data_IF_585455649734
#
_entry.id   IF_585455649734
#
_cell.length_a   1.000
_cell.length_b   1.000
_cell.length_c   1.000
_cell.angle_alpha   90.00
_cell.angle_beta   90.00
_cell.angle_gamma   90.00
#
_symmetry.space_group_name_H-M   'P 1'
#
loop_
_entity.id
_entity.type
_entity.pdbx_description
1 polymer ?
#
# COMPACT_ATOMS: atom_id res chain seq x y z
N UNK A 1 18.04 20.45 2.08
CA UNK A 1 16.69 21.03 2.15
C UNK A 1 15.96 21.85 3.34
N UNK A 2 16.74 22.02 4.20
CA UNK A 2 16.55 22.73 5.36
C UNK A 2 15.06 22.85 6.02
N UNK A 3 14.74 21.41 5.72
CA UNK A 3 13.30 21.03 6.20
C UNK A 3 13.67 20.66 7.74
N UNK A 4 12.64 21.06 8.52
CA UNK A 4 12.58 20.72 9.79
C UNK A 4 11.98 19.40 10.18
N UNK A 5 13.10 17.75 10.48
CA UNK A 5 12.69 17.19 10.49
C UNK A 5 13.12 16.07 11.90
N UNK A 6 12.12 15.41 12.55
CA UNK A 6 11.78 14.13 13.65
C UNK A 6 12.12 12.41 12.91
N UNK A 7 13.00 12.05 14.05
CA UNK A 7 13.56 10.70 13.65
C UNK A 7 12.36 9.92 15.12
N UNK A 8 11.15 9.48 14.83
CA UNK A 8 10.13 8.91 15.70
C UNK A 8 10.76 7.88 15.88
N UNK A 9 11.08 6.88 15.25
CA UNK A 9 11.47 5.72 14.66
C UNK A 9 12.94 5.63 14.79
N UNK A 10 13.76 4.21 14.88
CA UNK A 10 15.05 3.85 14.25
C UNK A 10 15.45 4.44 12.91
N UNK A 11 14.45 3.88 11.64
CA UNK A 11 13.97 3.72 10.33
C UNK A 11 13.51 4.96 10.22
N UNK A 12 12.25 5.92 10.71
CA UNK A 12 11.21 6.59 10.48
C UNK A 12 11.53 7.84 10.14
N UNK A 13 11.31 8.86 9.31
CA UNK A 13 11.12 9.99 9.23
C UNK A 13 10.06 10.62 9.21
N UNK A 14 9.55 11.93 9.87
CA UNK A 14 9.03 12.97 10.07
C UNK A 14 9.01 14.00 9.65
N UNK A 15 8.69 15.10 8.09
CA UNK A 15 9.32 16.40 8.21
C UNK A 15 8.03 16.87 7.90
N UNK A 16 8.09 18.56 8.62
CA UNK A 16 6.83 19.05 8.28
C UNK A 16 7.09 20.42 8.19
N UNK A 17 6.43 20.53 6.86
CA UNK A 17 6.40 21.89 5.69
C UNK A 17 5.20 22.43 6.33
N UNK A 18 5.89 24.11 7.12
CA UNK A 18 4.67 25.02 7.17
C UNK A 18 4.75 26.14 6.27
N UNK A 19 3.33 26.46 5.98
CA UNK A 19 2.74 27.10 5.23
C UNK A 19 3.34 28.90 5.72
N UNK A 20 3.20 29.71 4.68
CA UNK A 20 2.67 30.65 4.66
C UNK A 20 2.27 31.68 4.44
N UNK A 21 0.86 31.69 3.77
CA UNK A 21 -0.28 31.84 3.47
C UNK A 21 -0.87 32.79 4.64
N UNK A 22 -1.77 33.89 4.16
CA UNK A 22 -1.95 34.45 5.59
C UNK A 22 -2.79 33.68 6.57
N UNK A 23 -3.97 33.01 5.65
CA UNK A 23 -4.39 32.35 6.66
C UNK A 23 -3.92 30.76 7.28
N UNK A 24 -2.60 30.51 7.15
CA UNK A 24 -2.33 29.18 7.26
C UNK A 24 -2.68 28.92 8.81
N UNK A 25 -2.17 29.87 9.67
CA UNK A 25 -2.99 29.42 11.17
C UNK A 25 -3.64 30.18 11.69
N UNK A 26 -4.06 29.68 12.95
CA UNK A 26 -5.60 30.27 13.82
C UNK A 26 -4.92 31.21 14.66
N UNK A 27 -5.50 32.12 15.17
CA UNK A 27 -4.91 33.15 16.15
C UNK A 27 -4.21 32.15 17.51
N UNK A 28 -4.45 31.43 17.70
CA UNK A 28 -3.45 30.23 18.76
C UNK A 28 -2.41 29.75 18.24
N UNK A 29 -1.57 29.88 16.90
CA UNK A 29 -0.91 29.46 16.16
C UNK A 29 -1.40 27.76 15.91
N UNK A 30 -2.19 27.49 15.41
CA UNK A 30 -2.53 25.99 15.42
C UNK A 30 -2.77 26.26 14.18
N UNK A 31 -2.20 25.08 12.71
CA UNK A 31 -2.38 24.95 11.98
C UNK A 31 -4.20 25.54 11.30
N UNK A 32 -4.35 25.40 10.24
CA UNK A 32 -6.02 25.58 9.83
C UNK A 32 -6.20 24.40 9.42
N UNK A 33 -5.21 23.70 8.74
CA UNK A 33 -5.15 22.27 8.11
C UNK A 33 -3.88 21.88 8.44
N UNK A 34 -4.00 20.20 8.04
CA UNK A 34 -2.52 19.50 7.67
C UNK A 34 -3.07 18.19 7.36
N UNK A 35 -2.10 17.73 6.17
CA UNK A 35 -1.95 17.31 5.39
C UNK A 35 -0.87 16.20 5.45
N UNK A 36 -1.30 14.90 5.28
CA UNK A 36 -0.14 13.78 5.65
C UNK A 36 0.43 13.14 4.03
N UNK A 37 1.52 13.40 3.70
CA UNK A 37 1.71 12.46 2.71
C UNK A 37 3.19 11.59 3.55
N UNK A 38 2.63 10.23 2.48
CA UNK A 38 3.03 9.25 3.19
C UNK A 38 4.14 8.32 1.58
N UNK A 39 5.04 8.44 2.25
CA UNK A 39 6.56 7.37 1.34
C UNK A 39 6.91 6.18 1.95
N UNK A 40 6.67 5.06 2.22
CA UNK A 40 7.53 3.75 2.58
C UNK A 40 8.99 3.68 2.07
N UNK A 41 9.56 3.15 2.85
CA UNK A 41 11.12 3.32 2.37
C UNK A 41 11.76 1.84 2.88
N UNK A 42 11.06 0.60 2.92
CA UNK A 42 11.77 -0.62 3.15
C UNK A 42 11.85 -1.13 1.72
N UNK A 43 12.96 -2.67 2.28
CA UNK A 43 13.49 -3.06 1.13
C UNK A 43 13.09 -4.81 1.47
N UNK A 44 12.91 -5.49 -0.06
CA UNK A 44 12.52 -7.02 0.55
C UNK A 44 13.85 -8.16 0.34
N UNK A 45 13.67 -9.05 1.27
CA UNK A 45 15.12 -10.25 1.00
C UNK A 45 14.92 -11.11 -0.21
N UNK A 46 15.25 -9.75 -1.27
CA UNK A 46 15.56 -10.37 -2.44
C UNK A 46 16.80 -10.17 -3.18
N UNK A 47 17.24 -11.37 -3.99
CA UNK A 47 18.69 -11.12 -4.64
C UNK A 47 18.02 -10.05 -6.22
N UNK A 48 18.35 -8.82 -6.14
CA UNK A 48 18.43 -8.59 -7.73
C UNK A 48 18.95 -8.93 -8.85
N UNK A 49 18.28 -8.69 -9.61
CA UNK A 49 18.76 -9.56 -11.01
C UNK A 49 18.39 -8.83 -12.30
N UNK A 50 18.02 -7.63 -11.93
CA UNK A 50 17.81 -6.45 -13.59
C UNK A 50 18.87 -6.44 -13.90
N UNK A 51 20.50 -6.13 -13.45
CA UNK A 51 21.23 -5.71 -14.50
C UNK A 51 21.52 -4.18 -14.77
N UNK A 52 20.77 -3.83 -13.88
CA UNK A 52 20.44 -2.36 -14.30
C UNK A 52 22.02 -1.74 -13.40
N UNK A 53 22.77 -0.37 -13.81
CA UNK A 53 23.77 -0.07 -13.64
C UNK A 53 23.27 0.79 -11.66
N UNK A 54 22.60 0.77 -11.30
CA UNK A 54 22.18 1.15 -9.98
C UNK A 54 21.58 0.18 -9.52
N UNK A 55 21.30 -1.01 -9.44
CA UNK A 55 21.18 -2.20 -8.96
C UNK A 55 21.50 -2.33 -7.85
N UNK A 56 20.98 -3.07 -6.55
CA UNK A 56 21.41 -2.93 -5.30
C UNK A 56 22.81 -3.44 -4.72
N UNK A 57 23.31 -3.08 -4.63
CA UNK A 57 24.83 -3.36 -3.56
C UNK A 57 24.43 -4.02 -2.06
N UNK A 58 23.60 -4.37 -2.14
CA UNK A 58 23.71 -5.37 -0.69
C UNK A 58 22.62 -6.23 -1.35
N UNK A 59 23.55 -7.48 -0.90
CA UNK A 59 23.37 -8.75 -1.20
C UNK A 59 22.40 -9.10 -0.83
N UNK A 60 21.41 -10.06 -1.58
CA UNK A 60 20.04 -10.40 -0.65
C UNK A 60 19.09 -9.09 -0.55
N UNK A 61 19.06 -7.96 -0.61
CA UNK A 61 18.32 -7.08 -0.54
C UNK A 61 18.14 -6.48 -1.83
N UNK A 62 16.51 -5.74 -2.13
CA UNK A 62 16.16 -5.12 -3.05
C UNK A 62 15.17 -4.30 -2.87
N UNK A 63 14.51 -3.14 -3.92
CA UNK A 63 13.34 -2.46 -3.63
C UNK A 63 12.57 -3.42 -4.69
N UNK A 64 12.20 -4.44 -4.57
CA UNK A 64 11.40 -4.40 -5.75
C UNK A 64 10.25 -4.52 -5.48
N UNK A 65 9.62 -3.68 -4.56
CA UNK A 65 8.28 -3.12 -4.44
C UNK A 65 8.39 -2.11 -5.19
N UNK A 66 9.46 -0.98 -5.24
CA UNK A 66 9.95 0.07 -6.16
C UNK A 66 9.45 1.04 -4.59
N UNK A 67 9.61 1.06 -3.06
CA UNK A 67 9.45 1.89 -2.27
C UNK A 67 10.63 3.08 -2.42
N UNK A 68 12.15 2.75 -3.18
CA UNK A 68 13.30 3.65 -3.42
C UNK A 68 12.54 4.83 -4.66
N UNK A 69 11.44 4.53 -5.48
CA UNK A 69 10.82 5.70 -6.40
C UNK A 69 9.70 6.15 -5.52
N UNK A 70 8.92 5.46 -4.63
CA UNK A 70 8.22 6.61 -3.45
C UNK A 70 9.33 7.44 -2.63
N UNK A 71 10.39 7.18 -2.07
CA UNK A 71 11.05 8.13 -1.81
C UNK A 71 11.54 9.62 -2.66
N UNK A 72 11.83 9.04 -4.33
CA UNK A 72 12.40 9.67 -4.89
C UNK A 72 11.50 10.76 -5.26
N UNK A 73 9.89 10.43 -5.70
CA UNK A 73 9.16 11.39 -6.03
C UNK A 73 8.62 11.89 -4.90
N UNK A 74 8.98 11.74 -3.47
CA UNK A 74 8.38 12.37 -2.15
C UNK A 74 9.62 13.76 -2.24
N UNK A 75 11.05 12.64 -2.10
CA UNK A 75 11.54 13.96 -2.21
C UNK A 75 11.72 14.98 -3.42
N UNK A 76 11.20 14.57 -4.36
CA UNK A 76 10.60 15.85 -5.70
C UNK A 76 9.27 16.63 -5.55
N UNK A 77 8.50 15.82 -4.52
CA UNK A 77 7.29 16.89 -4.08
C UNK A 77 7.92 17.80 -3.06
N UNK A 78 8.55 17.16 -2.02
CA UNK A 78 9.05 18.41 -1.54
C UNK A 78 10.02 19.56 -1.66
N UNK A 79 10.60 19.06 -2.79
CA UNK A 79 11.57 20.24 -3.18
C UNK A 79 10.28 21.23 -4.03
N UNK A 80 9.25 20.79 -4.29
CA UNK A 80 8.51 21.91 -5.11
C UNK A 80 7.60 22.95 -3.77
N UNK A 81 7.17 21.85 -3.33
CA UNK A 81 6.27 22.42 -1.96
C UNK A 81 7.17 23.42 -1.39
N UNK A 82 8.80 24.02 -0.63
CA UNK A 82 9.18 24.32 -0.31
C UNK A 82 9.48 25.53 -0.91
N UNK A 83 9.29 25.74 -2.35
CA UNK A 83 9.02 27.03 -3.54
C UNK A 83 7.37 27.38 -3.57
N UNK A 84 6.67 26.57 -2.74
CA UNK A 84 5.52 27.31 -2.61
C UNK A 84 4.73 27.42 -1.00
N UNK A 85 6.02 27.36 -0.30
CA UNK A 85 4.78 27.73 1.11
C UNK A 85 4.15 28.90 1.09
N UNK A 86 4.28 30.14 0.42
CA UNK A 86 3.43 31.19 0.14
C UNK A 86 1.82 30.90 0.14
N UNK A 87 1.61 29.50 -0.94
CA UNK A 87 0.07 29.11 -1.06
C UNK A 87 -0.18 27.84 -0.26
N UNK A 88 0.36 27.50 0.51
CA UNK A 88 -0.09 26.57 1.63
C UNK A 88 -0.70 27.16 2.60
N UNK A 89 -2.02 26.93 3.15
CA UNK A 89 -2.91 27.29 3.79
C UNK A 89 -2.60 26.46 5.18
N UNK A 90 -1.48 26.06 5.67
CA UNK A 90 -1.83 25.44 6.98
C UNK A 90 0.20 24.78 6.87
N UNK A 91 -0.32 23.34 6.87
CA UNK A 91 1.07 22.48 7.41
C UNK A 91 0.74 20.94 6.30
N UNK A 92 2.36 21.04 6.08
CA UNK A 92 2.35 19.63 4.94
C UNK A 92 3.22 18.50 5.94
N UNK A 93 2.48 17.47 6.45
CA UNK A 93 3.46 16.49 7.51
C UNK A 93 3.85 15.52 6.18
N UNK A 94 5.49 15.18 6.60
CA UNK A 94 5.72 14.46 5.38
C UNK A 94 6.38 12.97 6.16
N UNK A 95 5.72 11.73 5.78
CA UNK A 95 6.24 10.71 6.20
C UNK A 95 6.90 9.68 5.73
N UNK A 96 7.95 9.24 6.15
CA UNK A 96 9.32 8.22 5.75
C UNK A 96 8.96 7.21 6.45
N UNK A 97 7.90 6.55 5.99
CA UNK A 97 7.69 5.21 6.67
C UNK A 97 8.53 3.87 6.40
N UNK A 98 9.06 3.10 7.67
CA UNK A 98 9.54 1.82 7.57
C UNK A 98 8.61 0.45 7.41
N UNK A 99 9.08 -0.71 7.04
CA UNK A 99 8.22 -1.78 7.66
C UNK A 99 6.83 -1.67 7.08
N UNK A 100 6.67 -1.45 5.72
CA UNK A 100 5.44 -1.37 5.33
C UNK A 100 4.89 -2.76 4.56
N UNK A 101 5.99 -4.17 3.99
CA UNK A 101 5.94 -4.64 3.44
C UNK A 101 6.00 -6.31 4.76
N UNK A 102 5.71 -5.29 6.01
CA UNK A 102 5.44 -6.72 7.44
C UNK A 102 4.09 -6.20 7.95
N UNK A 103 3.53 -4.64 7.44
CA UNK A 103 2.04 -4.48 7.64
C UNK A 103 1.96 -3.71 9.01
N UNK A 104 3.71 -3.45 9.64
CA UNK A 104 3.62 -2.62 10.74
C UNK A 104 4.13 -1.70 11.05
N UNK A 105 4.46 -0.84 9.81
CA UNK A 105 4.98 0.38 9.54
C UNK A 105 3.92 1.09 9.79
N UNK A 106 2.81 1.50 9.21
CA UNK A 106 1.63 2.59 9.59
C UNK A 106 1.31 2.87 11.56
N UNK A 107 0.99 0.87 11.87
CA UNK A 107 0.68 1.29 13.72
C UNK A 107 2.08 1.85 13.79
N UNK A 108 3.07 1.80 14.09
CA UNK A 108 3.97 2.37 14.47
C UNK A 108 3.92 3.80 14.31
N UNK A 109 4.24 4.16 13.20
CA UNK A 109 4.47 5.62 12.36
C UNK A 109 3.13 6.15 13.48
N UNK A 110 1.84 5.60 13.70
CA UNK A 110 0.90 6.24 13.91
C UNK A 110 0.84 6.61 15.50
N UNK A 111 1.50 5.30 16.14
CA UNK A 111 1.67 5.35 17.24
C UNK A 111 2.40 6.64 17.67
N UNK A 112 3.47 7.41 17.24
CA UNK A 112 4.24 8.14 17.42
C UNK A 112 3.53 9.59 17.41
N UNK A 113 2.12 9.82 17.05
CA UNK A 113 1.32 10.80 17.23
C UNK A 113 0.98 11.49 15.27
N UNK A 114 1.58 10.94 14.45
CA UNK A 114 2.37 11.74 13.12
C UNK A 114 0.48 11.74 12.76
N UNK A 115 -0.60 11.41 12.74
CA UNK A 115 -1.55 11.25 12.19
C UNK A 115 -2.36 12.66 13.04
N UNK A 116 -2.16 13.39 14.89
CA UNK A 116 -2.46 14.20 15.59
C UNK A 116 -2.86 15.86 14.66
N UNK A 117 -4.27 15.96 14.43
CA UNK A 117 -4.65 17.30 13.96
C UNK A 117 -4.59 17.35 12.01
N UNK A 118 -3.81 15.86 11.76
CA UNK A 118 -4.17 15.96 10.72
C UNK A 118 -5.56 15.52 9.82
N UNK A 119 -5.74 16.32 8.49
CA UNK A 119 -7.37 16.41 7.91
C UNK A 119 -6.89 15.73 6.80
N UNK A 120 -6.61 15.22 6.48
CA UNK A 120 -6.33 13.34 5.44
C UNK A 120 -5.12 13.01 4.88
N UNK A 121 -4.86 12.09 4.91
CA UNK A 121 -3.77 11.36 4.24
C UNK A 121 -3.77 10.97 2.62
N UNK A 122 -2.47 11.08 2.20
CA UNK A 122 -2.43 10.51 0.84
C UNK A 122 -0.71 9.67 0.48
N UNK A 123 -1.10 9.12 -0.54
CA UNK A 123 0.28 8.02 -0.57
C UNK A 123 0.08 7.92 -2.11
N UNK A 124 1.32 7.69 -3.08
CA UNK A 124 1.13 7.09 -4.10
C UNK A 124 1.64 5.90 -4.09
N UNK A 125 1.31 4.85 -5.30
CA UNK A 125 2.23 3.70 -5.27
C UNK A 125 2.70 3.27 -6.79
N UNK A 126 3.63 3.11 -6.96
CA UNK A 126 4.12 2.88 -8.46
C UNK A 126 3.93 1.50 -8.28
N UNK A 127 3.39 1.19 -9.84
CA UNK A 127 2.34 0.00 -10.07
C UNK A 127 2.65 -0.70 -11.28
N UNK A 128 2.89 -1.26 -11.70
CA UNK A 128 3.41 -2.37 -12.94
C UNK A 128 2.49 -3.39 -13.85
N UNK A 129 1.09 -2.75 -13.47
CA UNK A 129 0.12 -3.46 -14.42
C UNK A 129 -0.58 -2.05 -14.60
N UNK A 130 0.01 -0.81 -14.39
CA UNK A 130 -0.59 0.69 -15.02
C UNK A 130 0.41 1.25 -15.80
N UNK A 131 0.00 1.56 -16.85
CA UNK A 131 0.72 2.12 -18.20
C UNK A 131 1.53 3.15 -18.05
N UNK A 132 2.94 3.32 -18.17
CA UNK A 132 3.37 4.27 -17.14
C UNK A 132 3.23 5.81 -18.20
N UNK A 133 2.64 6.76 -17.33
CA UNK A 133 2.49 7.98 -17.30
C UNK A 133 0.92 8.34 -17.07
N UNK A 134 0.29 7.55 -16.45
CA UNK A 134 -0.24 7.36 -16.80
C UNK A 134 -1.07 7.24 -14.70
N UNK A 135 -2.14 8.00 -14.02
CA UNK A 135 -2.37 7.88 -12.66
C UNK A 135 -3.68 7.15 -12.65
N UNK A 136 -3.85 6.07 -11.70
CA UNK A 136 -5.31 5.76 -11.22
C UNK A 136 -5.25 5.98 -9.77
N UNK A 137 -6.58 7.00 -9.38
CA UNK A 137 -6.74 7.70 -8.14
C UNK A 137 -8.54 6.90 -7.58
N UNK A 138 -9.14 6.13 -8.54
CA UNK A 138 -10.67 5.75 -8.33
C UNK A 138 -10.80 5.55 -6.57
N UNK A 139 -12.16 6.26 -6.23
CA UNK A 139 -12.92 5.86 -5.16
C UNK A 139 -12.88 4.34 -4.93
N UNK A 140 -13.08 4.37 -3.32
CA UNK A 140 -13.36 3.14 -2.84
C UNK A 140 -12.31 1.77 -2.62
N UNK A 141 -12.87 0.80 -2.39
CA UNK A 141 -11.48 -0.34 -2.38
C UNK A 141 -10.76 -0.14 -3.28
N UNK A 142 -9.17 0.09 -3.38
CA UNK A 142 -8.01 -0.30 -4.06
C UNK A 142 -7.12 -1.90 -3.43
N UNK A 143 -7.05 -1.90 -2.42
CA UNK A 143 -6.49 -3.21 -2.21
C UNK A 143 -6.98 -4.03 -1.13
N UNK A 144 -6.54 -5.12 -0.96
CA UNK A 144 -7.48 -5.66 0.41
C UNK A 144 -7.43 -5.78 1.98
N UNK A 145 -7.96 -6.42 2.48
CA UNK A 145 -8.29 -6.80 3.80
C UNK A 145 -7.03 -7.56 3.82
N UNK A 146 -6.28 -7.88 4.47
CA UNK A 146 -4.99 -9.18 4.49
C UNK A 146 -5.13 -9.85 6.20
N UNK A 147 -5.04 -11.21 6.18
CA UNK A 147 -5.17 -12.07 7.32
C UNK A 147 -3.97 -13.09 6.83
N UNK A 148 -3.89 -12.96 8.28
CA UNK A 148 -2.55 -14.72 8.13
C UNK A 148 -3.75 -15.37 8.92
N UNK A 149 -3.65 -16.89 8.69
CA UNK A 149 -3.90 -17.75 9.75
C UNK A 149 -3.30 -19.26 9.47
N UNK A 150 -3.34 -19.82 10.84
CA UNK A 150 -3.05 -21.44 11.16
C UNK A 150 -4.09 -22.58 12.22
N UNK A 151 -3.99 -23.67 11.44
CA UNK A 151 -4.93 -24.64 11.61
C UNK A 151 -4.05 -25.90 11.85
N UNK A 152 -4.26 -26.59 13.55
CA UNK A 152 -3.82 -27.53 13.76
C UNK A 152 -4.76 -28.52 13.84
N UNK A 153 -4.12 -29.89 13.12
CA UNK A 153 -4.69 -31.14 13.08
C UNK A 153 -4.10 -31.89 14.01
N UNK A 154 -4.94 -32.53 14.54
CA UNK A 154 -4.96 -33.79 15.77
C UNK A 154 -5.78 -34.96 15.54
N UNK A 155 -4.74 -35.75 14.98
CA UNK A 155 -5.37 -37.13 14.74
C UNK A 155 -4.85 -38.52 15.47
N UNK A 156 -4.81 -39.73 15.29
CA UNK A 156 -4.07 -40.93 15.84
C UNK A 156 -3.48 -41.95 14.76
N UNK A 157 -1.96 -41.64 15.68
CA UNK A 157 -1.24 -42.23 14.94
C UNK A 157 -1.45 -43.92 14.95
N UNK A 158 -1.07 -44.56 13.55
CA UNK A 158 -1.34 -46.49 13.72
C UNK A 158 -0.08 -46.36 12.62
N UNK A 159 0.08 -47.88 12.78
CA UNK A 159 0.63 -48.57 11.23
C UNK A 159 -0.20 -48.49 10.27
N UNK A 160 0.27 -48.26 9.07
CA UNK A 160 0.47 -47.41 7.57
C UNK A 160 -0.78 -48.67 7.00
N UNK A 161 -0.48 -50.01 7.31
CA UNK A 161 -1.38 -51.27 7.01
C UNK A 161 -2.44 -51.08 7.24
N UNK A 162 -2.59 -50.75 8.74
CA UNK A 162 -4.25 -50.54 9.56
C UNK A 162 -4.70 -49.19 9.83
N UNK A 163 -5.27 -48.74 8.73
CA UNK A 163 -5.59 -47.25 9.04
C UNK A 163 -6.78 -47.25 10.12
N UNK A 164 -7.46 -48.68 10.31
CA UNK A 164 -8.86 -48.63 11.36
C UNK A 164 -8.37 -47.96 12.38
N UNK A 165 -7.59 -48.46 13.02
CA UNK A 165 -6.86 -48.06 14.29
C UNK A 165 -6.26 -47.19 14.44
N UNK A 166 -6.23 -45.62 13.64
CA UNK A 166 -5.97 -44.51 14.01
C UNK A 166 -7.03 -43.41 13.21
N UNK A 167 -6.87 -41.99 13.23
CA UNK A 167 -7.36 -41.39 12.02
C UNK A 167 -6.10 -40.41 11.63
N UNK A 168 -6.06 -40.29 10.26
CA UNK A 168 -4.78 -39.95 9.34
C UNK A 168 -5.19 -38.76 9.47
N UNK A 169 -4.16 -37.62 10.20
CA UNK A 169 -4.01 -35.99 10.00
C UNK A 169 -3.66 -35.75 9.16
N UNK A 170 -2.73 -36.50 8.45
CA UNK A 170 -2.66 -35.67 7.05
C UNK A 170 -3.84 -35.92 6.02
N UNK A 171 -4.40 -36.74 6.23
CA UNK A 171 -5.31 -36.91 5.01
C UNK A 171 -6.50 -35.97 5.30
N UNK A 172 -7.09 -35.70 6.45
CA UNK A 172 -7.85 -34.80 6.97
C UNK A 172 -7.41 -33.24 7.19
N UNK A 173 -6.18 -33.17 6.54
CA UNK A 173 -5.51 -31.61 7.15
C UNK A 173 -5.99 -31.63 5.00
N UNK A 174 -5.82 -32.45 4.63
CA UNK A 174 -5.96 -32.37 2.83
C UNK A 174 -7.41 -31.84 2.62
N UNK A 175 -8.27 -32.68 3.29
CA UNK A 175 -9.51 -32.14 3.09
C UNK A 175 -10.04 -30.87 3.53
N UNK A 176 -9.56 -30.79 4.94
CA UNK A 176 -9.69 -29.04 5.19
C UNK A 176 -9.20 -28.46 4.08
N UNK A 177 -8.10 -28.16 2.98
CA UNK A 177 -8.11 -27.56 2.28
C UNK A 177 -8.98 -27.74 0.98
N UNK A 178 -9.54 -28.81 1.00
CA UNK A 178 -10.86 -28.84 -0.10
C UNK A 178 -11.70 -27.68 0.62
N UNK A 179 -12.24 -28.22 1.88
CA UNK A 179 -13.55 -27.59 2.66
C UNK A 179 -13.58 -26.01 2.56
N UNK A 180 -12.36 -25.42 2.99
CA UNK A 180 -11.76 -24.03 3.02
C UNK A 180 -12.57 -23.44 1.59
N UNK A 181 -12.33 -23.90 0.17
CA UNK A 181 -12.75 -23.31 -0.66
C UNK A 181 -14.11 -23.47 -1.03
N UNK A 182 -14.57 -23.69 -0.19
CA UNK A 182 -16.30 -23.82 -0.41
C UNK A 182 -16.80 -22.57 0.08
N UNK A 183 -16.12 -21.57 1.11
CA UNK A 183 -16.21 -20.50 1.58
C UNK A 183 -16.35 -19.83 0.77
N UNK A 184 -15.71 -19.88 -0.01
CA UNK A 184 -15.29 -18.64 -1.44
C UNK A 184 -16.62 -19.20 -2.16
N UNK A 185 -16.55 -20.08 -2.47
CA UNK A 185 -17.53 -20.44 -3.73
C UNK A 185 -19.17 -20.59 -3.72
N UNK A 186 -19.34 -20.81 -2.23
CA UNK A 186 -20.66 -21.21 -2.10
C UNK A 186 -21.33 -20.39 -0.68
N UNK A 187 -20.64 -19.62 0.28
CA UNK A 187 -20.83 -18.59 1.12
C UNK A 187 -20.77 -17.11 1.09
N UNK A 188 -19.90 -16.74 0.17
CA UNK A 188 -19.70 -15.52 0.03
C UNK A 188 -19.92 -15.04 -1.61
N UNK A 189 -20.51 -13.94 -1.59
CA UNK A 189 -20.92 -13.60 -3.24
C UNK A 189 -20.08 -13.94 -4.24
N UNK A 190 -21.04 -13.88 -4.95
CA UNK A 190 -20.03 -14.30 -6.37
C UNK A 190 -19.40 -12.62 -6.82
N UNK A 191 -19.78 -11.46 -6.33
CA UNK A 191 -19.85 -10.55 -7.00
C UNK A 191 -18.67 -9.77 -5.84
N UNK A 192 -18.31 -10.44 -4.96
CA UNK A 192 -17.54 -10.02 -4.00
C UNK A 192 -16.20 -10.78 -3.82
N UNK A 193 -15.05 -9.93 -3.99
CA UNK A 193 -13.86 -10.81 -4.20
C UNK A 193 -13.03 -10.95 -3.06
N UNK A 194 -12.88 -12.75 -2.69
CA UNK A 194 -12.36 -12.99 -1.36
C UNK A 194 -11.23 -14.38 -2.18
N UNK A 195 -10.11 -14.73 -1.82
CA UNK A 195 -9.33 -15.51 -1.54
C UNK A 195 -9.03 -15.85 -0.56
N UNK A 196 -8.63 -17.62 -0.39
CA UNK A 196 -8.04 -18.08 0.92
C UNK A 196 -7.21 -19.20 0.17
N UNK A 197 -5.95 -19.09 0.84
CA UNK A 197 -4.77 -19.52 0.34
C UNK A 197 -4.30 -20.13 1.15
N UNK A 198 -3.79 -21.72 1.25
CA UNK A 198 -3.35 -22.59 2.57
C UNK A 198 -1.79 -22.47 1.52
N UNK A 199 -1.00 -21.69 1.96
CA UNK A 199 0.56 -22.16 1.37
C UNK A 199 1.36 -22.90 1.93
N UNK A 200 0.99 -23.77 3.51
CA UNK A 200 1.90 -24.14 4.13
C UNK A 200 1.33 -25.52 4.57
N UNK A 201 1.16 -26.68 4.02
CA UNK A 201 0.71 -27.81 4.55
C UNK A 201 1.99 -29.04 5.38
N UNK A 202 2.24 -29.48 6.37
CA UNK A 202 3.08 -30.24 6.86
C UNK A 202 2.22 -31.17 7.76
N UNK A 203 2.48 -32.36 7.69
CA UNK A 203 2.50 -33.77 8.37
C UNK A 203 3.42 -34.42 8.08
N UNK A 204 3.04 -35.77 9.11
CA UNK A 204 3.11 -36.91 9.37
C UNK A 204 4.96 -37.54 9.79
N UNK A 205 5.42 -38.50 10.10
CA UNK A 205 6.92 -38.39 10.40
C UNK A 205 7.61 -39.77 9.61
N UNK A 206 6.58 -40.87 9.25
CA UNK A 206 6.81 -41.50 8.22
C UNK A 206 6.38 -42.46 7.46
N UNK A 207 6.88 -42.70 5.86
CA UNK A 207 5.95 -43.25 5.10
C UNK A 207 4.92 -44.33 5.27
N UNK A 208 5.09 -45.02 6.11
CA UNK A 208 4.67 -46.33 6.77
C UNK A 208 3.59 -46.02 8.25
N UNK A 209 4.00 -44.91 8.88
CA UNK A 209 2.61 -44.30 9.61
C UNK A 209 1.89 -43.13 9.30
N UNK A 210 0.36 -43.61 10.09
CA UNK A 210 -0.27 -42.97 9.84
C UNK A 210 -0.17 -41.80 10.68
N UNK A 211 -0.56 -40.66 10.43
CA UNK A 211 0.22 -39.28 10.64
C UNK A 211 -1.06 -39.01 11.94
N UNK A 212 -0.27 -38.93 13.17
CA UNK A 212 -0.70 -38.24 14.52
C UNK A 212 -1.12 -36.85 14.62
N UNK A 213 -0.50 -36.06 13.66
CA UNK A 213 -0.49 -34.84 13.67
C UNK A 213 -0.32 -33.92 12.27
N UNK A 214 -1.00 -33.12 11.98
CA UNK A 214 -0.89 -32.03 10.89
C UNK A 214 -0.73 -30.88 11.24
N UNK A 215 -0.36 -29.46 10.35
CA UNK A 215 -0.64 -27.82 10.38
C UNK A 215 -0.65 -27.70 8.87
N UNK A 216 -1.89 -26.46 9.04
CA UNK A 216 -2.04 -25.78 7.42
C UNK A 216 -1.41 -24.10 7.90
N UNK A 217 -1.03 -23.79 7.28
CA UNK A 217 -0.58 -21.92 7.32
C UNK A 217 -1.15 -21.41 6.22
N UNK A 218 -2.02 -19.93 6.21
CA UNK A 218 -1.91 -19.67 5.13
C UNK A 218 -2.27 -18.22 5.18
N UNK A 219 -3.41 -17.54 4.46
CA UNK A 219 -3.77 -16.29 4.11
C UNK A 219 -5.06 -16.24 3.36
N UNK A 220 -5.60 -15.14 3.99
CA UNK A 220 -7.35 -14.42 3.44
C UNK A 220 -6.98 -13.13 2.83
N UNK A 221 -7.85 -13.10 1.68
CA UNK A 221 -7.63 -11.38 1.09
C UNK A 221 -9.76 -11.11 1.10
N UNK A 222 -9.54 -9.94 1.03
CA UNK A 222 -11.44 -9.99 1.19
C UNK A 222 -11.46 -8.49 0.83
N UNK A 223 -12.19 -7.83 0.50
CA UNK A 223 -12.81 -6.29 0.54
C UNK A 223 -14.01 -5.80 1.12
N UNK A 224 -15.19 -7.04 1.32
CA UNK A 224 -16.18 -6.60 1.87
C UNK A 224 -15.96 -6.72 3.37
N UNK A 225 -16.21 -5.40 4.62
CA UNK A 225 -16.12 -5.41 5.55
C UNK A 225 -16.87 -5.98 7.08
N UNK A 226 -18.03 -6.97 5.83
CA UNK A 226 -18.71 -8.27 6.58
C UNK A 226 -18.10 -9.14 6.02
N UNK A 227 -17.79 -9.72 4.91
CA UNK A 227 -16.90 -10.70 4.94
C UNK A 227 -15.54 -11.40 4.94
N UNK A 228 -14.97 -9.92 5.77
CA UNK A 228 -13.34 -10.09 6.51
C UNK A 228 -14.13 -10.36 8.12
N UNK A 229 -15.14 -9.80 8.56
CA UNK A 229 -15.64 -9.79 9.83
C UNK A 229 -16.22 -11.02 10.03
N UNK A 230 -16.91 -11.87 9.08
CA UNK A 230 -17.38 -13.10 9.54
C UNK A 230 -16.39 -14.14 9.11
N UNK A 231 -15.11 -14.22 8.05
CA UNK A 231 -14.29 -14.82 7.60
C UNK A 231 -13.91 -16.19 8.89
N UNK A 232 -13.50 -15.51 10.28
CA UNK A 232 -12.26 -16.46 11.03
C UNK A 232 -13.90 -17.50 11.48
N UNK A 233 -14.98 -17.37 11.53
CA UNK A 233 -15.88 -18.41 12.29
C UNK A 233 -16.66 -19.14 10.83
N UNK A 234 -16.02 -18.17 9.66
CA UNK A 234 -16.31 -19.56 8.64
C UNK A 234 -15.70 -20.46 8.80
N UNK A 235 -14.59 -20.31 8.90
CA UNK A 235 -13.05 -20.61 8.70
C UNK A 235 -13.07 -21.93 9.66
N UNK A 236 -13.78 -21.27 11.06
CA UNK A 236 -13.66 -22.73 12.26
C UNK A 236 -14.59 -23.24 12.03
N UNK A 237 -15.41 -23.05 11.46
CA UNK A 237 -16.91 -24.18 11.48
C UNK A 237 -16.68 -25.16 10.46
N UNK A 238 -16.06 -24.32 9.45
CA UNK A 238 -15.19 -25.43 7.95
C UNK A 238 -14.40 -27.01 8.31
N UNK A 239 -13.56 -25.67 9.57
CA UNK A 239 -12.53 -26.72 10.08
C UNK A 239 -12.23 -27.64 10.77
N UNK A 240 -13.48 -27.18 12.22
CA UNK A 240 -13.85 -28.31 13.07
C UNK A 240 -15.23 -29.08 12.46
N UNK A 241 -15.56 -28.75 12.02
CA UNK A 241 -16.75 -30.32 11.40
C UNK A 241 -16.40 -31.36 9.94
N UNK A 242 -15.38 -30.45 9.20
CA UNK A 242 -14.24 -31.56 8.43
C UNK A 242 -13.47 -32.47 9.35
N UNK A 243 -13.00 -31.84 9.76
CA UNK A 243 -12.10 -32.94 10.98
C UNK A 243 -12.80 -34.13 11.87
N UNK A 244 -14.11 -33.38 12.12
CA UNK A 244 -14.85 -34.06 13.28
C UNK A 244 -15.86 -35.39 12.77
N UNK A 245 -15.82 -35.10 11.08
CA UNK A 245 -16.62 -35.67 10.19
C UNK A 245 -15.70 -37.52 9.68
N UNK A 246 -14.25 -36.77 10.22
CA UNK A 246 -13.37 -37.98 9.42
C UNK A 246 -12.70 -38.30 10.90
N UNK A 247 -13.54 -38.15 12.26
CA UNK A 247 -12.58 -39.06 13.32
C UNK A 247 -11.51 -37.93 14.30
N UNK A 248 -11.15 -36.98 13.70
CA UNK A 248 -10.10 -36.45 14.03
C UNK A 248 -10.37 -35.12 14.65
N UNK A 249 -9.62 -34.59 15.45
CA UNK A 249 -9.88 -33.05 15.40
C UNK A 249 -9.01 -31.79 14.90
N UNK A 250 -9.65 -30.25 14.53
CA UNK A 250 -8.74 -29.71 14.28
C UNK A 250 -9.19 -27.93 14.36
N UNK A 251 -8.08 -27.47 14.48
CA UNK A 251 -8.72 -25.81 15.19
C UNK A 251 -7.75 -24.81 14.51
N UNK A 252 -8.91 -24.24 14.61
CA UNK A 252 -8.08 -22.41 14.26
C UNK A 252 -7.42 -21.54 14.74
N UNK A 253 -5.93 -22.18 14.97
CA UNK A 253 -5.17 -21.65 16.13
C UNK A 253 -4.32 -20.65 16.56
N UNK A 254 -4.64 -19.74 15.16
CA UNK A 254 -3.91 -18.35 14.86
C UNK A 254 -5.25 -18.07 13.91
N UNK A 255 -5.90 -16.46 13.56
CA UNK A 255 -5.84 -15.49 12.47
C UNK A 255 -5.63 -14.10 13.42
N UNK A 256 -4.81 -13.99 12.44
CA UNK A 256 -3.73 -12.46 12.62
C UNK A 256 -4.51 -11.33 11.74
N UNK A 257 -5.43 -10.37 12.27
CA UNK A 257 -5.52 -9.37 10.92
C UNK A 257 -4.24 -8.81 10.62
N UNK A 258 -3.43 -8.37 9.36
CA UNK A 258 -2.29 -7.54 8.99
C UNK A 258 -2.35 -6.70 8.68
N UNK A 259 -3.81 -6.56 7.54
CA UNK A 259 -3.38 -4.95 7.27
C UNK A 259 -5.46 -5.23 6.56
N UNK A 260 -6.05 -3.99 6.63
CA UNK A 260 -7.26 -4.04 6.55
C UNK A 260 -7.22 -3.75 5.10
N UNK A 261 -8.63 -3.12 4.47
CA UNK A 261 -8.42 -3.19 3.08
C UNK A 261 -8.22 -1.27 2.85
N UNK A 262 -7.31 -0.85 1.95
CA UNK A 262 -7.30 0.13 1.52
C UNK A 262 -8.46 0.68 0.90
N UNK A 263 -8.87 1.97 1.26
CA UNK A 263 -10.45 2.52 0.54
C UNK A 263 -10.15 4.03 0.61
N UNK A 264 -9.91 4.42 -1.19
CA UNK A 264 -9.95 5.73 -0.80
C UNK A 264 -11.67 6.79 -0.76
N UNK A 265 -11.01 7.40 -0.20
CA UNK A 265 -12.40 8.51 0.26
C UNK A 265 -12.43 9.25 -1.12
N UNK A 266 -13.80 9.40 -1.71
CA UNK A 266 -14.89 9.42 -2.62
C UNK A 266 -14.34 11.00 -3.02
N UNK A 267 -14.21 11.83 -2.00
CA UNK A 267 -14.60 13.44 -2.18
C UNK A 267 -12.54 13.72 -2.56
N UNK A 268 -11.41 12.91 -1.65
CA UNK A 268 -10.09 12.77 -2.26
C UNK A 268 -10.04 12.19 -3.69
N UNK A 269 -10.60 11.45 -3.60
CA UNK A 269 -10.03 10.45 -5.19
C UNK A 269 -10.63 11.68 -6.62
N UNK A 270 -11.90 12.36 -6.20
CA UNK A 270 -12.29 13.24 -7.16
C UNK A 270 -10.53 14.72 -7.38
N UNK A 271 -10.60 15.23 -6.38
CA UNK A 271 -9.42 16.17 -5.90
C UNK A 271 -8.25 15.53 -6.98
N UNK A 272 -7.62 14.75 -6.38
CA UNK A 272 -6.89 13.84 -6.69
C UNK A 272 -6.99 13.57 -8.27
N UNK A 273 -7.91 13.10 -8.74
CA UNK A 273 -8.17 13.20 -10.28
C UNK A 273 -7.80 14.38 -11.08
N UNK A 274 -8.56 15.43 -10.36
CA UNK A 274 -8.42 16.66 -11.15
C UNK A 274 -7.04 17.17 -11.07
N UNK A 275 -6.10 17.07 -9.87
CA UNK A 275 -4.86 16.88 -10.20
C UNK A 275 -3.71 16.58 -11.41
N UNK A 276 -3.91 15.12 -11.48
CA UNK A 276 -3.84 14.43 -12.05
C UNK A 276 -4.46 15.08 -13.63
N UNK A 277 -5.00 15.17 -14.02
CA UNK A 277 -5.92 15.96 -15.41
C UNK A 277 -5.07 17.29 -15.32
N UNK A 278 -5.11 17.99 -14.34
CA UNK A 278 -4.05 19.67 -14.63
C UNK A 278 -2.97 19.59 -14.93
N UNK A 279 -2.16 18.39 -14.41
CA UNK A 279 -0.57 17.89 -14.36
C UNK A 279 -0.40 17.05 -16.13
N UNK A 280 -1.16 16.42 -16.06
CA UNK A 280 -0.73 15.47 -17.26
C UNK A 280 -1.57 15.44 -18.17
N UNK A 281 -2.64 16.22 -18.44
CA UNK A 281 -3.51 16.21 -19.22
C UNK A 281 -4.41 14.97 -19.05
N UNK A 282 -5.66 14.86 -19.60
CA UNK A 282 -7.12 13.75 -19.73
C UNK A 282 -6.15 12.38 -19.78
N UNK A 283 -5.01 12.54 -20.81
CA UNK A 283 -4.46 11.30 -21.02
C UNK A 283 -3.63 10.50 -19.82
N UNK A 284 -3.58 11.41 -19.03
CA UNK A 284 -2.64 11.07 -17.79
C UNK A 284 -3.63 10.21 -16.50
N UNK A 285 -4.64 10.44 -16.76
CA UNK A 285 -5.34 9.31 -16.02
C UNK A 285 -6.04 8.52 -16.27
N UNK A 286 -5.12 7.25 -15.43
CA UNK A 286 -5.43 6.45 -15.74
C UNK A 286 -6.60 4.90 -14.91
N UNK A 287 -7.00 4.04 -15.22
CA UNK A 287 -7.63 3.34 -14.71
C UNK A 287 -7.68 1.73 -14.00
N UNK A 288 -7.81 1.37 -13.04
CA UNK A 288 -7.21 0.49 -12.72
C UNK A 288 -8.31 0.02 -11.45
N UNK A 289 -8.49 -1.47 -11.72
CA UNK A 289 -9.60 -1.67 -10.78
C UNK A 289 -9.21 -2.12 -9.45
N UNK A 290 -8.13 -2.32 -9.09
CA UNK A 290 -6.99 -2.26 -8.05
C UNK A 290 -6.70 -3.82 -7.60
N UNK A 291 -6.72 -4.27 -6.66
CA UNK A 291 -5.85 -5.52 -6.26
C UNK A 291 -5.90 -5.92 -4.61
N UNK A 292 -5.61 -7.52 -4.77
CA UNK A 292 -5.85 -8.44 -3.86
C UNK A 292 -4.86 -8.63 -3.03
N UNK A 293 -3.69 -7.51 -3.01
CA UNK A 293 -2.62 -7.56 -2.56
C UNK A 293 -2.90 -6.64 -1.20
N UNK A 294 -2.03 -6.29 -0.01
CA UNK A 294 -2.07 -5.89 1.29
C UNK A 294 -1.49 -4.59 0.92
N UNK A 295 -1.68 -3.71 1.85
CA UNK A 295 -1.11 -2.25 2.04
C UNK A 295 -1.41 -1.27 3.44
N UNK A 296 -0.55 -1.08 4.62
CA UNK A 296 -0.55 -0.97 5.83
C UNK A 296 -0.94 0.49 5.84
N UNK A 297 -1.12 1.24 4.78
CA UNK A 297 -1.58 2.64 4.46
C UNK A 297 -2.94 2.86 4.73
N UNK A 298 -3.73 1.51 4.37
CA UNK A 298 -4.97 1.30 5.29
C UNK A 298 -4.90 1.77 6.86
N UNK A 299 -4.25 1.51 7.26
CA UNK A 299 -4.30 2.21 8.77
C UNK A 299 -4.37 3.95 8.59
N UNK A 300 -3.77 4.37 8.05
CA UNK A 300 -4.00 6.39 7.89
C UNK A 300 -5.30 6.27 7.44
N UNK A 301 -5.73 5.69 6.27
CA UNK A 301 -7.31 5.76 5.57
C UNK A 301 -8.60 5.86 6.79
N UNK A 302 -8.05 4.82 7.23
CA UNK A 302 -9.16 4.48 8.55
C UNK A 302 -9.68 5.37 9.52
N UNK A 303 -8.80 6.04 9.50
CA UNK A 303 -8.92 7.34 10.98
C UNK A 303 -8.57 8.79 10.08
N UNK A 304 -8.59 9.04 8.67
CA UNK A 304 -8.56 10.08 7.98
C UNK A 304 -8.82 10.01 6.32
N UNK A 305 -9.83 10.81 5.76
CA UNK A 305 -9.82 10.74 4.51
C UNK A 305 -8.85 10.81 3.55
N UNK A 306 -8.65 10.23 2.41
CA UNK A 306 -7.53 10.24 2.07
C UNK A 306 -8.00 9.47 0.68
N UNK A 307 -6.24 8.76 -0.19
CA UNK A 307 -5.85 8.50 -1.19
C UNK A 307 -4.91 7.75 -1.48
N UNK A 308 -5.01 6.82 -1.70
CA UNK A 308 -3.70 5.65 -2.35
C UNK A 308 -3.86 5.97 -3.76
N UNK A 309 -3.42 6.45 -4.78
CA UNK A 309 -2.91 6.46 -5.69
C UNK A 309 -1.94 5.48 -6.63
N UNK A 310 -2.33 4.75 -7.85
CA UNK A 310 -1.38 3.93 -8.48
C UNK A 310 -0.68 4.94 -9.59
N UNK A 311 0.41 4.88 -9.40
CA UNK A 311 1.20 5.68 -10.32
C UNK A 311 1.74 4.79 -11.68
N UNK A 312 1.23 4.40 -12.76
CA UNK A 312 1.89 3.31 -13.43
C UNK A 312 3.11 3.69 -13.48
N UNK A 313 3.56 2.52 -14.55
CA UNK A 313 5.25 2.47 -14.56
C UNK A 313 5.32 1.25 -15.60
N UNK A 314 4.53 0.60 -16.33
CA UNK A 314 4.45 -0.62 -17.20
C UNK A 314 4.94 -0.06 -18.36
N UNK A 315 6.17 0.13 -19.29
CA UNK A 315 6.56 0.03 -20.44
C UNK A 315 7.17 -0.88 -20.89
N UNK A 316 6.50 -2.02 -21.64
CA UNK A 316 7.20 -3.16 -22.89
C UNK A 316 8.26 -2.86 -23.23
N UNK A 317 8.46 -1.16 -24.07
CA UNK A 317 9.55 -1.49 -24.71
C UNK A 317 10.74 -0.98 -24.10
N UNK A 318 10.53 -1.33 -23.42
CA UNK A 318 12.16 -1.08 -22.55
C UNK A 318 11.89 -2.17 -21.14
N UNK A 319 11.06 -3.53 -21.31
CA UNK A 319 11.00 -4.40 -20.45
C UNK A 319 10.18 -4.12 -18.96
N UNK A 320 9.93 -2.99 -19.02
CA UNK A 320 9.33 -2.76 -17.73
C UNK A 320 7.63 -3.15 -17.06
N UNK A 321 8.22 -4.68 -17.18
CA UNK A 321 7.11 -5.54 -17.18
C UNK A 321 6.49 -6.42 -15.91
N UNK A 322 7.69 -6.91 -15.19
CA UNK A 322 7.66 -7.47 -13.84
C UNK A 322 6.55 -6.71 -13.37
N UNK A 323 6.09 -7.87 -12.51
CA UNK A 323 5.67 -7.26 -11.19
C UNK A 323 6.21 -7.18 -9.87
N UNK A 324 5.72 -6.70 -9.11
CA UNK A 324 6.74 -6.01 -7.82
C UNK A 324 6.97 -7.27 -7.05
N UNK A 325 7.66 -7.64 -6.65
CA UNK A 325 8.57 -8.88 -6.00
C UNK A 325 9.57 -9.60 -6.75
N UNK A 326 9.45 -9.23 -8.14
CA UNK A 326 10.27 -9.99 -8.62
C UNK A 326 11.19 -9.45 -8.90
N UNK A 327 12.45 -10.68 -8.93
CA UNK A 327 14.50 -9.92 -8.88
C UNK A 327 14.64 -9.10 -10.26
N UNK A 328 13.45 -9.26 -11.02
CA UNK A 328 14.03 -8.78 -12.53
C UNK A 328 12.98 -7.59 -12.48
N UNK A 329 12.15 -6.83 -11.34
CA UNK A 329 11.12 -5.71 -11.21
C UNK A 329 11.99 -4.18 -11.73
N UNK A 330 11.77 -3.86 -13.05
CA UNK A 330 12.04 -2.66 -12.75
C UNK A 330 10.71 -1.74 -13.30
N UNK A 331 10.93 -0.60 -13.66
CA UNK A 331 9.74 0.52 -13.75
C UNK A 331 10.72 1.41 -15.20
N UNK A 332 9.58 1.82 -15.44
CA UNK A 332 10.02 3.10 -16.26
C UNK A 332 10.33 4.52 -15.59
N UNK A 333 11.60 4.86 -15.75
CA UNK A 333 12.20 5.99 -14.70
C UNK A 333 11.45 7.86 -15.03
N UNK A 334 10.97 7.62 -16.06
CA UNK A 334 10.44 8.97 -16.67
C UNK A 334 9.22 9.31 -15.95
N UNK A 335 8.72 8.62 -15.38
CA UNK A 335 7.30 8.67 -14.30
C UNK A 335 7.50 9.39 -13.39
N UNK A 336 9.21 9.14 -12.66
CA UNK A 336 8.86 9.85 -11.82
C UNK A 336 8.95 11.32 -11.78
N UNK A 337 9.75 11.89 -12.65
CA UNK A 337 9.24 13.16 -12.94
C UNK A 337 8.36 13.77 -13.13
N UNK A 338 6.87 12.97 -13.44
CA UNK A 338 5.20 13.59 -13.57
C UNK A 338 5.06 13.19 -12.25
N UNK A 339 5.45 12.38 -11.24
CA UNK A 339 4.73 12.08 -10.35
C UNK A 339 5.11 13.49 -9.50
N UNK A 340 5.69 14.41 -8.97
CA UNK A 340 5.74 15.44 -8.15
C UNK A 340 4.16 16.32 -8.53
N UNK A 341 2.99 15.77 -9.30
CA UNK A 341 2.24 16.47 -9.84
C UNK A 341 0.94 17.15 -8.53
N UNK A 342 1.54 16.06 -7.24
CA UNK A 342 0.47 15.77 -5.89
C UNK A 342 0.20 16.93 -5.18
N UNK A 343 0.77 18.37 -4.40
CA UNK A 343 0.37 19.43 -4.47
C UNK A 343 0.54 20.67 -4.98
N UNK A 344 1.25 20.93 -5.63
CA UNK A 344 2.07 22.55 -6.25
C UNK A 344 0.79 22.76 -6.97
N UNK A 345 -0.12 22.08 -7.69
CA UNK A 345 -1.00 22.37 -8.25
C UNK A 345 -2.35 22.78 -7.57
N UNK A 346 -2.62 22.46 -6.44
CA UNK A 346 -3.87 22.88 -5.74
C UNK A 346 -3.89 24.17 -5.43
N UNK A 347 -5.35 24.46 -5.56
CA UNK A 347 -5.99 25.57 -5.48
C UNK A 347 -6.24 25.56 -3.71
N UNK A 348 -6.51 26.34 -3.04
CA UNK A 348 -7.08 26.76 -2.04
C UNK A 348 -8.27 25.95 -1.37
N UNK A 349 -8.95 25.54 -2.66
CA UNK A 349 -10.02 24.44 -2.54
C UNK A 349 -9.91 23.57 -2.29
N UNK A 350 -8.59 22.96 -2.59
CA UNK A 350 -8.23 21.53 -2.36
C UNK A 350 -8.18 20.98 -1.04
N UNK A 351 -8.07 22.05 -0.08
CA UNK A 351 -8.55 21.50 1.60
C UNK A 351 -9.68 21.01 1.63
N UNK A 352 -9.80 20.13 2.21
CA UNK A 352 -11.67 19.94 2.80
C UNK A 352 -11.87 20.79 3.49
N UNK A 353 -13.17 21.59 2.73
CA UNK A 353 -14.07 22.11 4.06
C UNK A 353 -14.20 21.47 5.47
N UNK A 354 -14.15 22.61 6.43
CA UNK A 354 -14.56 22.03 7.71
C UNK A 354 -15.65 20.99 7.90
N UNK A 355 -14.81 19.87 8.43
CA UNK A 355 -16.41 19.01 9.08
C UNK A 355 -16.88 19.63 10.44
N UNK A 356 -17.94 20.08 10.65
CA UNK A 356 -18.32 20.17 11.97
C UNK A 356 -18.18 18.84 12.42
N UNK A 357 -17.80 18.44 13.50
CA UNK A 357 -17.57 17.39 13.86
C UNK A 357 -19.07 16.74 14.46
N UNK A 358 -19.88 15.86 13.69
CA UNK A 358 -20.87 15.59 14.30
C UNK A 358 -20.21 14.23 15.36
N UNK A 359 -20.55 14.55 16.76
CA UNK A 359 -20.74 13.02 17.72
C UNK A 359 -21.26 12.13 17.34
N UNK A 360 -21.58 11.41 16.05
CA UNK A 360 -22.25 9.89 16.46
C UNK A 360 -21.79 9.32 15.40
N UNK A 361 -21.64 8.01 15.41
CA UNK A 361 -21.44 6.80 15.22
C UNK A 361 -21.96 6.19 13.72
N UNK A 362 -21.82 5.56 13.06
CA UNK A 362 -21.85 5.10 11.72
C UNK A 362 -23.19 4.65 11.46
N UNK A 363 -24.08 5.44 10.52
CA UNK A 363 -25.27 5.04 9.87
C UNK A 363 -25.18 4.43 8.99
N UNK A 364 -25.64 3.42 8.68
CA UNK A 364 -25.97 2.55 6.81
C UNK A 364 -25.77 3.17 5.80
N UNK A 365 -25.76 2.50 4.79
CA UNK A 365 -25.97 3.28 3.20
C UNK A 365 -27.52 3.40 3.23
N UNK A 366 -27.79 4.61 2.44
CA UNK A 366 -29.07 4.63 1.77
C UNK A 366 -28.52 4.59 0.37
N UNK A 367 -29.20 3.58 -0.70
CA UNK A 367 -29.12 4.46 -2.15
C UNK A 367 -29.29 5.48 -2.77
N UNK A 368 -28.78 5.17 -3.75
CA UNK A 368 -28.05 6.25 -4.78
C UNK A 368 -29.20 7.07 -5.72
N UNK A 369 -29.36 8.36 -5.16
CA UNK A 369 -29.92 9.24 -6.40
C UNK A 369 -29.63 9.83 -7.74
N UNK A 370 -30.36 10.10 -8.86
CA UNK A 370 -30.12 10.43 -9.94
C UNK A 370 -28.73 11.36 -10.33
N UNK A 371 -28.00 11.20 -11.53
CA UNK A 371 -26.86 12.03 -12.16
C UNK A 371 -27.52 13.52 -12.55
N UNK A 372 -26.61 14.89 -12.53
CA UNK A 372 -26.78 15.64 -13.14
C UNK A 372 -26.14 16.09 -14.48
N UNK A 373 -26.56 17.02 -15.33
CA UNK A 373 -25.98 16.80 -16.57
C UNK A 373 -25.61 18.37 -16.41
N UNK A 374 -23.93 18.51 -17.00
CA UNK A 374 -23.13 19.32 -16.75
C UNK A 374 -23.52 20.40 -18.19
N UNK A 375 -23.23 21.78 -18.48
CA UNK A 375 -22.71 22.46 -19.34
C UNK A 375 -21.08 22.57 -19.83
N UNK A 376 -20.94 23.02 -20.91
CA UNK A 376 -19.72 23.05 -21.75
C UNK A 376 -18.96 24.21 -21.18
N UNK A 377 -17.97 24.05 -21.49
CA UNK A 377 -16.46 24.89 -21.84
C UNK A 377 -15.69 25.61 -20.50
N UNK A 378 -14.72 25.48 -19.91
CA UNK A 378 -14.15 26.72 -19.14
C UNK A 378 -12.46 26.45 -20.01
N UNK A 379 -12.04 27.20 -21.05
CA UNK A 379 -10.98 26.99 -21.46
C UNK A 379 -9.51 27.61 -20.11
N UNK A 380 -8.64 26.99 -20.38
CA UNK A 380 -7.64 27.01 -19.56
C UNK A 380 -6.34 28.18 -19.55
N UNK A 381 -6.12 28.77 -18.77
CA UNK A 381 -4.93 29.87 -19.12
C UNK A 381 -3.69 29.19 -19.18
N UNK A 382 -2.81 29.12 -20.11
CA UNK A 382 -1.22 28.23 -20.33
C UNK A 382 -0.18 28.89 -19.88
N UNK A 383 -0.39 29.69 -19.07
CA UNK A 383 0.90 30.56 -18.74
C UNK A 383 1.16 30.96 -17.10
N UNK A 384 1.28 30.17 -16.26
CA UNK A 384 2.06 29.62 -15.23
C UNK A 384 3.35 29.79 -14.95
N UNK A 385 4.29 30.36 -15.23
CA UNK A 385 5.62 30.72 -15.21
C UNK A 385 6.39 29.91 -14.53
N UNK A 386 6.16 30.30 -12.95
CA UNK A 386 6.12 29.73 -11.68
C UNK A 386 6.72 28.64 -11.59
N UNK A 387 5.34 27.64 -12.13
CA UNK A 387 5.17 26.34 -11.87
C UNK A 387 6.40 25.39 -13.40
N UNK A 388 6.81 26.59 -14.21
CA UNK A 388 7.64 25.12 -15.10
C UNK A 388 8.60 25.77 -14.72
N UNK A 389 8.97 27.07 -13.88
CA UNK A 389 10.72 26.82 -13.71
C UNK A 389 10.94 25.94 -11.98
N UNK A 390 9.47 25.94 -11.51
CA UNK A 390 9.89 24.77 -10.74
C UNK A 390 9.91 23.41 -10.88
N UNK A 391 9.28 23.20 -12.22
CA UNK A 391 9.06 21.88 -12.68
C UNK A 391 10.66 21.72 -13.30
N UNK A 392 11.40 22.99 -13.78
CA UNK A 392 12.74 22.81 -14.48
C UNK A 392 13.49 22.39 -13.21
N UNK A 393 13.25 23.40 -12.30
CA UNK A 393 14.55 23.13 -11.18
C UNK A 393 14.38 21.67 -10.35
N UNK A 394 12.80 21.56 -10.35
CA UNK A 394 13.20 19.88 -9.84
C UNK A 394 13.31 18.68 -11.16
N UNK A 395 13.59 18.90 -12.31
CA UNK A 395 14.35 18.23 -13.05
C UNK A 395 15.78 18.52 -13.10
N UNK A 396 16.25 19.50 -12.57
CA UNK A 396 18.07 19.56 -12.18
C UNK A 396 18.39 19.17 -11.15
N UNK A 397 17.36 19.04 -10.01
CA UNK A 397 17.71 18.71 -8.90
C UNK A 397 17.66 16.98 -8.78
N UNK A 398 16.56 16.39 -9.49
CA UNK A 398 16.97 15.53 -9.69
C UNK A 398 18.28 14.33 -10.66
N UNK A 399 18.45 15.22 -11.40
CA UNK A 399 19.87 14.88 -11.93
C UNK A 399 20.88 15.00 -11.07
N UNK A 400 21.13 16.21 -10.08
CA UNK A 400 22.10 16.22 -9.39
C UNK A 400 22.16 15.60 -8.31
N UNK A 401 20.39 14.95 -7.81
CA UNK A 401 20.73 13.77 -6.91
C UNK A 401 20.47 12.85 -7.27
N UNK A 402 20.58 11.94 -8.64
CA UNK A 402 21.02 10.57 -9.04
C UNK A 402 22.67 10.81 -9.37
N UNK A 403 22.82 11.44 -9.88
CA UNK A 403 24.46 11.84 -9.68
C UNK A 403 25.32 11.65 -8.63
N UNK A 404 24.91 12.23 -7.63
CA UNK A 404 25.14 12.40 -6.26
C UNK A 404 25.17 11.11 -5.77
N UNK A 405 24.29 10.56 -6.15
CA UNK A 405 24.15 8.92 -5.41
C UNK A 405 25.07 8.15 -6.20
N UNK A 406 25.34 8.38 -7.69
CA UNK A 406 26.44 7.21 -8.62
C UNK A 406 27.56 7.92 -7.96
N UNK A 407 27.98 9.12 -7.84
CA UNK A 407 29.09 9.28 -7.41
C UNK A 407 29.70 8.99 -6.10
N UNK A 408 28.62 9.21 -5.41
CA UNK A 408 28.57 8.49 -3.98
C UNK A 408 29.40 7.02 -3.87
N UNK A 409 28.39 6.26 -4.60
CA UNK A 409 28.88 5.15 -5.22
C UNK A 409 29.50 4.50 -5.74
N UNK A 410 30.12 5.34 -6.59
CA UNK A 410 31.39 5.10 -7.50
C UNK A 410 32.80 4.79 -6.20
N UNK A 411 32.98 6.34 -5.39
CA UNK A 411 33.30 6.19 -4.29
C UNK A 411 33.71 5.47 -3.34
N UNK A 412 32.63 4.71 -2.66
CA UNK A 412 32.47 3.61 -2.05
C UNK A 412 33.39 2.34 -2.48
N UNK A 413 33.09 2.12 -4.33
CA UNK A 413 33.48 0.87 -4.51
C UNK A 413 34.87 1.29 -4.61
N UNK A 414 35.63 2.42 -5.23
CA UNK A 414 36.78 2.72 -5.00
C UNK A 414 37.63 2.53 -3.89
N UNK A 415 36.81 2.69 -2.77
CA UNK A 415 37.53 2.35 -1.32
C UNK A 415 37.63 0.85 -0.59
N UNK A 416 36.58 0.55 -1.33
CA UNK A 416 36.34 -1.00 -1.04
C UNK A 416 37.70 -1.94 -1.92
N UNK A 417 37.94 -1.40 -2.83
CA UNK A 417 38.88 -1.71 -4.11
C UNK A 417 40.59 -1.14 -3.53
N UNK A 418 40.63 -0.61 -2.56
CA UNK A 418 42.07 0.26 -1.91
C UNK A 418 42.03 -0.68 -0.10
N UNK A 419 41.44 -1.49 0.28
CA UNK A 419 41.33 -2.09 1.50
C UNK A 419 41.41 -3.39 0.77
N UNK A 420 41.36 -4.24 0.08
CA UNK A 420 42.43 -5.49 -0.46
C UNK A 420 43.58 -5.19 -1.25
#
# INVERSE_FOLDING_TARGET
MNIPYERPLKTGLVATLRGTAPDAYREDGTPRRRILLRADIDALPVTEQTGEDFASVNEGCMHACGHDCHIAMMLGTLQILRHMTDDIHGEVRIVFQPSEENGQGAKLMIGTGVLDGVDGAYAAHIWSEVDAGTVSCEPGPRMANTDWFRIDVRGTSCHGAMPQRGHDAVMVAAEIVNALQTIVSREISPYEPAVITVGELHGGTARNVIAGTAYLAGTVRTYGDSTHEEMPELMRRIVEHTAAALGAEAELTDYTIANYKVENDAASSERCRQAVVKCLGAAGEGHYRGTLSGEDFSEYLRRVPGVLAFVGTRNPKIGATYAQHSCFYKIDETVLAKAPWWPPSMPSTFWPSPRKRSSTAPRSPRSPKPTPTWPPSCALPSNDRRARDAIHDARTARHAAIKGIHDARAAARREEKRGE
#
